data_IF_046150522873
#
_entry.id   IF_046150522873
#
_cell.length_a   1.000
_cell.length_b   1.000
_cell.length_c   1.000
_cell.angle_alpha   90.00
_cell.angle_beta   90.00
_cell.angle_gamma   90.00
#
_symmetry.space_group_name_H-M   'P 1'
#
loop_
_entity.id
_entity.type
_entity.pdbx_description
1 polymer ?
#
# COMPACT_ATOMS: atom_id res chain seq x y z
N UNK A 1 10.66 28.05 30.31
CA UNK A 1 9.52 28.22 29.40
C UNK A 1 9.50 27.28 28.49
N UNK A 2 8.19 26.41 28.43
CA UNK A 2 7.90 25.06 28.21
C UNK A 2 7.31 26.21 26.67
N UNK A 3 8.07 26.04 25.34
CA UNK A 3 7.50 25.97 24.09
C UNK A 3 6.22 24.87 24.19
N UNK A 4 5.08 25.55 24.21
CA UNK A 4 4.16 24.87 23.63
C UNK A 4 4.19 24.67 22.18
N UNK A 5 4.98 23.63 21.54
CA UNK A 5 4.51 23.95 20.28
C UNK A 5 3.05 24.26 19.69
N UNK A 6 3.41 24.81 18.96
CA UNK A 6 1.74 25.47 18.44
C UNK A 6 1.53 24.09 17.26
N UNK A 7 1.61 22.58 17.75
CA UNK A 7 1.13 21.52 17.32
C UNK A 7 -0.65 21.62 16.81
N UNK A 8 -0.29 21.95 14.82
CA UNK A 8 -1.78 21.76 14.44
C UNK A 8 -1.71 20.83 14.35
N UNK A 9 -3.25 19.83 14.84
CA UNK A 9 -3.77 18.74 14.67
C UNK A 9 -3.96 18.14 13.25
N UNK A 10 -4.52 19.01 12.59
CA UNK A 10 -5.02 19.15 11.11
C UNK A 10 -3.76 19.12 9.95
N UNK A 11 -2.86 18.88 10.64
CA UNK A 11 -1.24 18.46 10.15
C UNK A 11 -1.42 16.81 9.71
N UNK A 12 -2.19 15.93 10.94
CA UNK A 12 -2.33 14.98 10.88
C UNK A 12 -3.22 14.07 9.86
N UNK A 13 -3.15 14.22 8.99
CA UNK A 13 -4.38 14.03 7.81
C UNK A 13 -4.65 12.73 7.33
N UNK A 14 -5.51 12.36 6.77
CA UNK A 14 -5.48 10.71 6.26
C UNK A 14 -4.50 10.95 5.34
N UNK A 15 -3.87 9.66 5.11
CA UNK A 15 -2.74 9.54 4.06
C UNK A 15 -3.60 8.75 3.14
N UNK A 16 -3.16 9.58 1.98
CA UNK A 16 -3.84 8.80 0.89
C UNK A 16 -3.21 7.36 0.34
N UNK A 17 -3.74 6.67 -0.28
CA UNK A 17 -3.79 4.90 -0.42
C UNK A 17 -2.57 5.20 -1.89
N UNK A 18 -2.59 5.87 -3.20
CA UNK A 18 -1.66 6.41 -3.49
C UNK A 18 -1.55 7.86 -3.70
N UNK A 19 -0.44 8.37 -3.70
CA UNK A 19 0.45 9.44 -4.02
C UNK A 19 -0.33 9.82 -5.10
N UNK A 20 -1.22 11.10 -4.75
CA UNK A 20 -1.55 12.28 -5.33
C UNK A 20 -0.54 13.41 -5.35
N UNK A 21 0.65 13.34 -6.51
CA UNK A 21 1.48 14.69 -6.86
C UNK A 21 0.02 15.25 -7.93
N UNK A 22 -0.01 16.16 -7.84
CA UNK A 22 -0.86 17.68 -8.23
C UNK A 22 -0.66 16.70 -9.84
N UNK A 23 -1.40 17.41 -10.73
CA UNK A 23 -1.52 16.88 -11.75
C UNK A 23 -0.75 17.59 -13.02
N UNK A 24 0.36 17.34 -13.33
CA UNK A 24 0.99 18.49 -14.29
C UNK A 24 2.49 17.58 -14.16
N UNK A 25 2.64 16.29 -14.48
CA UNK A 25 3.34 15.44 -15.02
C UNK A 25 3.00 14.24 -15.23
N UNK A 26 2.90 13.87 -16.78
CA UNK A 26 1.96 12.45 -16.81
C UNK A 26 3.50 11.45 -17.00
N UNK A 27 3.55 10.98 -15.81
CA UNK A 27 4.06 9.70 -16.02
C UNK A 27 2.73 8.44 -16.03
N UNK A 28 3.22 8.04 -17.27
CA UNK A 28 2.26 7.18 -17.79
C UNK A 28 2.72 5.69 -16.63
N UNK A 29 2.38 5.66 -15.56
CA UNK A 29 2.40 4.29 -14.78
C UNK A 29 1.18 3.46 -15.28
N UNK A 30 1.32 1.91 -16.37
CA UNK A 30 0.87 1.22 -16.40
C UNK A 30 0.04 0.69 -15.06
N UNK A 31 -1.38 0.78 -15.09
CA UNK A 31 -2.01 0.89 -13.87
C UNK A 31 -1.72 -1.07 -13.76
N UNK A 32 -0.93 -1.41 -12.87
CA UNK A 32 -1.27 -2.61 -11.98
C UNK A 32 -2.70 -2.83 -11.52
N UNK A 33 -3.20 -4.21 -11.64
CA UNK A 33 -4.49 -4.46 -11.16
C UNK A 33 -3.93 -4.03 -9.82
N UNK A 34 -5.47 -3.82 -8.91
CA UNK A 34 -5.66 -3.92 -7.76
C UNK A 34 -5.77 -5.44 -7.29
N UNK A 35 -4.93 -6.22 -6.48
CA UNK A 35 -5.04 -7.73 -5.91
C UNK A 35 -6.13 -6.87 -4.56
N UNK A 36 -7.11 -7.53 -4.54
CA UNK A 36 -8.19 -7.55 -3.63
C UNK A 36 -7.29 -8.12 -2.36
N UNK A 37 -6.76 -7.32 -1.15
CA UNK A 37 -6.03 -7.93 -0.06
C UNK A 37 -6.70 -9.15 0.65
N UNK A 38 -6.06 -10.27 0.75
CA UNK A 38 -7.13 -10.68 1.91
C UNK A 38 -7.28 -10.14 2.87
N UNK A 39 -7.92 -10.38 4.04
CA UNK A 39 -8.81 -10.30 4.79
C UNK A 39 -8.25 -9.91 6.31
N UNK A 40 -6.66 -9.55 5.88
CA UNK A 40 -5.72 -9.00 6.98
C UNK A 40 -4.37 -8.64 6.30
N UNK A 41 -4.87 -7.66 5.29
CA UNK A 41 -3.74 -7.35 4.48
C UNK A 41 -3.16 -5.57 5.35
N UNK A 42 -2.05 -5.48 4.30
CA UNK A 42 -1.22 -4.49 4.67
C UNK A 42 -2.41 -3.36 4.28
N UNK A 43 -3.59 -2.87 3.59
CA UNK A 43 -4.50 -2.52 3.57
C UNK A 43 -5.28 -2.43 4.36
N UNK A 44 -5.61 -3.42 5.29
CA UNK A 44 -6.00 -3.11 6.87
C UNK A 44 -5.55 -2.71 7.91
N UNK A 45 -4.36 -2.58 7.57
CA UNK A 45 -3.42 -1.90 9.20
C UNK A 45 -3.45 -0.26 8.54
N UNK A 46 -2.94 -0.15 7.30
CA UNK A 46 -3.62 1.18 6.90
C UNK A 46 -5.07 2.27 7.31
N UNK A 47 -6.02 1.45 7.04
CA UNK A 47 -7.06 1.77 7.25
C UNK A 47 -7.08 1.94 9.26
N UNK A 48 -6.74 0.99 9.26
CA UNK A 48 -6.89 1.26 10.92
C UNK A 48 -5.54 2.14 11.34
N UNK A 49 -4.88 2.55 11.09
CA UNK A 49 -4.06 4.31 11.51
C UNK A 49 -4.27 5.16 11.42
N UNK A 50 -5.23 5.20 9.97
CA UNK A 50 -5.87 6.56 9.46
C UNK A 50 -7.63 6.41 10.20
N UNK A 51 -8.41 5.56 10.89
CA UNK A 51 -9.52 5.26 11.87
C UNK A 51 -8.44 5.96 13.57
N UNK A 52 -8.00 5.40 13.99
CA UNK A 52 -6.89 6.14 14.79
C UNK A 52 -6.28 7.35 15.42
N UNK A 53 -5.84 7.74 13.88
CA UNK A 53 -5.52 9.36 13.64
C UNK A 53 -7.10 10.19 14.07
N UNK A 54 -8.03 9.44 12.86
CA UNK A 54 -8.99 10.64 12.96
C UNK A 54 -9.77 10.52 14.56
N UNK A 55 -9.37 9.08 15.55
CA UNK A 55 -9.95 9.07 16.71
C UNK A 55 -9.48 10.34 17.57
N UNK A 56 -7.99 9.98 17.55
CA UNK A 56 -7.25 10.93 18.05
C UNK A 56 -7.04 12.13 17.97
N UNK A 57 -7.55 12.66 16.89
CA UNK A 57 -8.02 14.23 16.49
C UNK A 57 -9.03 14.72 17.22
N UNK A 58 -10.52 13.62 17.27
CA UNK A 58 -10.96 14.05 18.22
C UNK A 58 -11.17 14.50 19.71
N UNK A 59 -10.15 12.84 20.12
CA UNK A 59 -9.74 13.54 21.79
C UNK A 59 -9.16 14.16 21.81
N UNK A 60 -7.98 14.80 21.18
CA UNK A 60 -7.34 15.72 20.77
C UNK A 60 -8.00 17.07 21.32
N UNK A 61 -9.25 17.77 20.30
CA UNK A 61 -10.38 18.18 20.98
C UNK A 61 -10.68 18.69 21.81
N UNK A 62 -11.29 17.85 22.47
CA UNK A 62 -12.61 17.07 23.71
C UNK A 62 -11.16 17.67 24.66
N UNK A 63 -9.46 17.17 24.66
CA UNK A 63 -9.07 17.84 25.59
C UNK A 63 -8.36 19.27 25.73
N UNK A 64 -8.69 19.68 24.61
CA UNK A 64 -8.84 21.08 24.58
C UNK A 64 -9.62 21.54 24.90
N UNK A 65 -11.22 21.49 24.57
CA UNK A 65 -12.24 22.00 25.19
C UNK A 65 -11.85 22.00 26.86
N UNK A 66 -11.39 21.26 27.15
CA UNK A 66 -11.86 20.82 28.82
C UNK A 66 -10.47 21.57 29.39
N UNK A 67 -9.32 21.41 28.57
CA UNK A 67 -8.15 22.27 28.92
C UNK A 67 -8.90 23.69 29.53
N UNK A 68 -9.10 24.32 28.24
CA UNK A 68 -10.21 26.02 28.27
C UNK A 68 -10.84 25.86 29.27
N UNK A 69 -12.16 25.05 29.31
CA UNK A 69 -13.00 25.17 30.02
C UNK A 69 -12.86 24.97 31.78
N UNK A 70 -11.53 24.19 32.04
CA UNK A 70 -11.23 24.24 33.23
C UNK A 70 -10.39 25.61 33.41
N UNK A 71 -9.92 26.21 32.50
CA UNK A 71 -8.93 27.18 32.53
C UNK A 71 -10.01 28.76 33.30
N UNK A 72 -11.10 28.62 32.28
CA UNK A 72 -11.74 29.37 32.85
C UNK A 72 -12.53 29.27 34.00
N UNK A 73 -12.78 28.45 34.47
CA UNK A 73 -13.04 28.27 35.45
C UNK A 73 -12.22 28.03 37.04
N UNK A 74 -11.23 28.27 36.25
CA UNK A 74 -10.10 29.04 37.72
C UNK A 74 -9.84 30.15 37.94
N UNK A 75 -10.24 30.81 37.03
CA UNK A 75 -10.39 32.11 36.96
C UNK A 75 -12.08 33.20 37.39
N UNK A 76 -12.66 32.15 37.62
CA UNK A 76 -13.54 32.31 38.28
C UNK A 76 -13.97 31.50 39.59
N UNK A 77 -13.17 30.71 40.24
CA UNK A 77 -12.99 29.91 41.40
C UNK A 77 -13.28 30.76 42.54
N UNK A 78 -14.71 30.42 42.83
CA UNK A 78 -14.76 31.50 44.61
C UNK A 78 -14.60 30.86 45.56
N UNK A 79 -13.62 29.41 45.60
CA UNK A 79 -13.42 29.01 46.53
C UNK A 79 -12.40 28.09 46.24
N UNK A 80 -11.74 27.99 47.18
CA UNK A 80 -10.21 26.67 47.10
C UNK A 80 -10.16 25.55 46.79
N UNK A 81 -11.44 24.77 47.02
CA UNK A 81 -11.63 23.74 46.59
C UNK A 81 -12.25 23.40 45.17
N UNK A 82 -12.86 24.49 44.52
CA UNK A 82 -13.31 24.75 42.78
C UNK A 82 -11.98 24.76 42.35
N UNK A 83 -11.16 25.98 42.95
CA UNK A 83 -9.24 26.21 42.41
C UNK A 83 -8.58 24.90 42.03
N UNK A 84 -8.69 24.37 42.97
CA UNK A 84 -8.01 22.49 43.14
C UNK A 84 -8.54 22.18 41.78
N UNK A 85 -9.70 21.96 42.05
CA UNK A 85 -10.20 20.51 41.03
C UNK A 85 -9.91 21.17 39.34
N UNK A 86 -9.99 22.22 39.41
CA UNK A 86 -10.12 22.91 38.34
C UNK A 86 -8.44 23.21 37.75
N UNK A 87 -7.15 23.03 38.55
CA UNK A 87 -5.96 22.86 38.18
C UNK A 87 -5.50 21.55 38.04
N UNK A 88 -6.32 20.68 38.52
CA UNK A 88 -5.96 19.14 38.55
C UNK A 88 -6.58 18.34 36.76
N UNK A 89 -7.71 19.30 36.76
CA UNK A 89 -8.24 19.11 35.42
C UNK A 89 -7.35 19.88 33.99
N UNK A 90 -6.87 20.49 34.17
CA UNK A 90 -5.88 21.83 33.36
C UNK A 90 -4.96 20.55 33.31
N UNK A 91 -4.61 19.87 34.24
CA UNK A 91 -2.98 19.46 34.55
C UNK A 91 -3.27 18.11 33.56
N UNK A 92 -3.87 17.54 34.01
CA UNK A 92 -4.68 16.18 33.11
C UNK A 92 -5.02 16.19 31.49
N UNK A 93 -5.81 17.30 31.46
CA UNK A 93 -6.32 17.55 29.70
C UNK A 93 -4.23 17.69 29.20
N UNK A 94 -3.34 18.34 29.94
CA UNK A 94 -2.60 18.69 28.97
C UNK A 94 -1.68 17.49 28.71
N UNK A 95 -1.62 16.68 29.71
CA UNK A 95 -0.92 15.66 30.12
C UNK A 95 -1.31 14.36 28.77
N UNK A 96 -2.56 14.52 29.10
CA UNK A 96 -3.64 14.04 28.27
C UNK A 96 -3.27 14.40 26.31
N UNK A 97 -2.90 15.64 26.02
CA UNK A 97 -2.56 16.28 24.89
C UNK A 97 -1.21 16.02 24.36
N UNK A 98 -0.13 15.84 25.62
CA UNK A 98 1.18 15.61 25.43
C UNK A 98 0.54 14.21 24.95
N UNK A 99 0.29 13.14 25.22
CA UNK A 99 0.46 12.23 24.71
C UNK A 99 -0.36 11.23 23.68
N UNK A 100 -1.72 11.98 23.24
CA UNK A 100 -1.93 12.16 22.05
C UNK A 100 -1.33 12.66 20.98
N UNK A 101 -0.80 13.76 20.83
CA UNK A 101 0.64 14.81 20.16
C UNK A 101 1.78 13.58 19.69
N UNK A 102 2.04 12.85 20.85
CA UNK A 102 3.26 11.91 20.79
C UNK A 102 2.82 10.24 19.79
N UNK A 103 1.85 10.26 19.84
CA UNK A 103 1.21 9.22 19.96
C UNK A 103 0.56 9.23 17.77
N UNK A 104 0.07 10.84 17.61
CA UNK A 104 0.10 11.06 16.18
C UNK A 104 1.24 11.17 15.57
N UNK A 105 2.28 11.49 15.95
CA UNK A 105 3.64 11.35 15.36
C UNK A 105 4.18 10.45 15.42
N UNK A 106 4.01 9.22 15.93
CA UNK A 106 4.48 8.18 16.23
C UNK A 106 3.53 7.14 15.16
N UNK A 107 2.21 7.45 14.42
CA UNK A 107 1.33 6.72 13.22
C UNK A 107 1.71 7.43 12.29
N UNK A 108 2.15 8.70 12.22
CA UNK A 108 2.81 9.44 11.40
C UNK A 108 4.23 9.03 10.53
N UNK A 109 5.18 8.09 11.77
CA UNK A 109 6.42 7.42 11.48
C UNK A 109 5.98 6.39 10.90
N UNK A 110 4.66 5.38 10.99
CA UNK A 110 4.56 3.99 10.49
C UNK A 110 3.93 4.49 9.27
N UNK A 111 2.91 5.42 9.02
CA UNK A 111 2.35 5.63 7.83
C UNK A 111 3.15 5.80 7.08
N UNK A 112 4.12 6.82 7.16
CA UNK A 112 5.42 7.15 6.10
C UNK A 112 6.21 5.39 5.83
N UNK A 113 6.33 4.97 7.13
CA UNK A 113 7.53 3.40 6.62
C UNK A 113 6.31 2.62 5.98
N UNK A 114 5.38 2.28 5.68
CA UNK A 114 4.32 1.39 5.25
C UNK A 114 4.28 2.14 3.60
N UNK A 115 4.28 3.54 3.65
CA UNK A 115 4.40 3.96 2.35
C UNK A 115 5.40 3.29 1.83
N UNK A 116 6.35 3.40 2.16
CA UNK A 116 7.65 3.30 1.30
C UNK A 116 8.27 1.68 1.06
N UNK A 117 7.19 0.88 2.23
CA UNK A 117 7.18 -0.53 2.19
C UNK A 117 6.64 -0.83 0.93
N UNK A 118 5.64 -0.54 0.52
CA UNK A 118 4.67 -0.62 -0.43
C UNK A 118 5.64 -0.73 -1.91
N UNK A 119 6.12 0.63 -2.22
CA UNK A 119 7.18 0.98 -3.56
C UNK A 119 8.24 0.09 -3.23
N UNK A 120 9.00 -0.24 -2.47
CA UNK A 120 9.77 -1.34 -2.78
C UNK A 120 9.35 -3.15 -2.75
N UNK A 121 8.59 -3.25 -2.24
CA UNK A 121 7.27 -4.26 -2.98
C UNK A 121 6.98 -4.11 -4.20
N UNK A 122 6.78 -3.22 -4.61
CA UNK A 122 6.12 -2.66 -6.32
C UNK A 122 7.55 -3.19 -6.75
N UNK A 123 8.87 -2.30 -6.59
CA UNK A 123 9.61 -2.34 -7.26
C UNK A 123 10.42 -3.27 -7.69
N UNK A 124 10.48 -4.78 -6.25
CA UNK A 124 10.77 -6.20 -6.32
C UNK A 124 10.12 -6.83 -7.12
N UNK A 125 8.31 -6.38 -7.06
CA UNK A 125 7.83 -7.63 -8.09
C UNK A 125 7.96 -7.14 -9.97
N UNK A 126 7.78 -5.71 -10.36
CA UNK A 126 8.20 -5.13 -11.27
C UNK A 126 9.81 -5.59 -11.84
N UNK A 127 11.07 -5.59 -11.26
CA UNK A 127 12.22 -6.71 -11.32
C UNK A 127 11.85 -7.62 -11.43
N UNK A 128 10.95 -8.49 -10.78
CA UNK A 128 10.33 -10.31 -10.72
C UNK A 128 10.46 -10.38 -11.76
N UNK A 129 9.37 -9.33 -12.59
CA UNK A 129 8.93 -9.80 -13.85
C UNK A 129 9.80 -9.45 -14.94
N UNK A 130 10.40 -8.19 -14.82
CA UNK A 130 11.50 -8.28 -15.96
C UNK A 130 11.85 -9.32 -15.89
N UNK A 131 12.58 -10.06 -15.11
CA UNK A 131 13.74 -11.09 -14.98
C UNK A 131 12.58 -12.73 -15.49
N UNK A 132 11.46 -13.07 -15.37
CA UNK A 132 10.87 -14.12 -15.85
C UNK A 132 10.44 -13.48 -17.33
N UNK A 133 10.03 -12.25 -18.35
CA UNK A 133 9.79 -12.22 -19.20
C UNK A 133 11.22 -12.10 -20.20
N UNK A 134 12.39 -11.79 -19.36
CA UNK A 134 13.84 -12.21 -20.24
C UNK A 134 13.67 -13.85 -20.11
N UNK A 135 13.57 -14.48 -19.36
CA UNK A 135 14.16 -15.86 -19.60
C UNK A 135 12.58 -16.25 -20.30
N UNK A 136 11.29 -16.41 -20.85
CA UNK A 136 10.68 -16.47 -21.66
C UNK A 136 10.71 -16.26 -23.21
N UNK A 137 11.37 -15.10 -23.19
CA UNK A 137 12.36 -14.75 -24.54
C UNK A 137 13.14 -15.67 -24.69
N UNK A 138 14.22 -15.88 -24.16
CA UNK A 138 15.37 -16.48 -24.16
C UNK A 138 15.15 -18.24 -24.94
N UNK A 139 13.95 -18.91 -23.59
CA UNK A 139 13.33 -20.32 -24.00
C UNK A 139 12.90 -20.21 -25.11
N UNK A 140 12.00 -19.19 -25.78
CA UNK A 140 10.98 -19.09 -26.75
C UNK A 140 12.48 -18.85 -28.27
N UNK A 141 13.22 -18.42 -27.87
CA UNK A 141 14.52 -17.99 -28.87
C UNK A 141 15.00 -19.85 -29.27
N UNK A 142 15.71 -20.57 -28.14
CA UNK A 142 16.49 -21.46 -28.20
C UNK A 142 15.66 -22.68 -28.52
N UNK A 143 14.07 -22.94 -28.63
CA UNK A 143 12.97 -23.55 -28.98
C UNK A 143 13.24 -23.82 -30.81
N UNK A 144 12.84 -22.04 -30.87
CA UNK A 144 12.88 -22.13 -32.38
C UNK A 144 14.53 -22.35 -32.79
N UNK A 145 15.94 -22.53 -32.33
CA UNK A 145 16.85 -22.71 -32.80
C UNK A 145 17.08 -24.10 -32.99
N UNK A 146 16.13 -25.05 -31.92
CA UNK A 146 16.01 -26.32 -31.78
C UNK A 146 15.62 -26.70 -33.18
N UNK A 147 14.09 -26.36 -33.15
CA UNK A 147 13.25 -26.73 -34.44
C UNK A 147 14.13 -26.23 -35.39
N UNK A 148 15.16 -25.47 -35.59
CA UNK A 148 15.60 -24.79 -36.74
C UNK A 148 16.50 -26.28 -37.25
N UNK A 149 17.49 -26.63 -36.18
CA UNK A 149 18.52 -27.19 -36.16
C UNK A 149 18.12 -28.59 -36.83
N UNK A 150 16.77 -29.00 -36.08
CA UNK A 150 15.97 -30.32 -36.42
C UNK A 150 15.82 -30.55 -37.64
N UNK A 151 14.94 -29.53 -38.47
CA UNK A 151 14.99 -29.49 -39.37
C UNK A 151 16.02 -29.58 -40.35
N UNK A 152 16.45 -28.83 -40.42
CA UNK A 152 18.01 -28.74 -40.85
C UNK A 152 18.75 -30.58 -41.29
N UNK A 153 18.65 -31.27 -39.97
CA UNK A 153 19.64 -32.41 -39.59
C UNK A 153 19.03 -33.58 -40.48
N UNK A 154 17.15 -33.24 -40.32
CA UNK A 154 16.29 -34.21 -41.19
C UNK A 154 16.05 -34.08 -42.65
N UNK A 155 16.35 -32.91 -43.25
CA UNK A 155 16.32 -32.35 -44.21
C UNK A 155 17.97 -33.13 -44.97
N UNK A 156 19.00 -32.99 -44.00
CA UNK A 156 20.46 -33.51 -44.78
C UNK A 156 20.28 -35.22 -44.70
N UNK A 157 19.56 -35.49 -43.53
CA UNK A 157 19.33 -37.22 -43.25
C UNK A 157 18.63 -37.56 -45.04
N UNK A 158 17.89 -36.56 -45.59
CA UNK A 158 17.41 -37.40 -46.94
C UNK A 158 16.03 -37.78 -46.46
N UNK A 159 15.49 -37.46 -44.98
CA UNK A 159 13.91 -37.97 -44.39
C UNK A 159 13.36 -36.44 -45.01
N UNK A 160 12.40 -36.48 -45.76
CA UNK A 160 11.16 -35.71 -45.94
C UNK A 160 10.14 -36.48 -45.99
N UNK A 161 9.25 -35.81 -44.98
CA UNK A 161 7.88 -36.01 -44.38
C UNK A 161 7.31 -37.24 -45.20
N UNK A 162 6.88 -37.91 -45.10
CA UNK A 162 6.34 -38.98 -45.97
C UNK A 162 4.93 -39.19 -44.47
N UNK A 163 4.06 -38.08 -44.76
CA UNK A 163 2.55 -38.14 -44.54
C UNK A 163 1.90 -38.92 -44.88
N UNK A 164 1.51 -40.28 -44.27
CA UNK A 164 0.74 -41.62 -44.96
C UNK A 164 -0.46 -41.18 -44.75
N UNK A 165 -0.94 -40.46 -45.77
CA UNK A 165 -2.23 -40.42 -45.80
C UNK A 165 -3.10 -41.36 -45.99
N UNK A 166 -3.59 -42.51 -45.13
CA UNK A 166 -4.53 -43.99 -45.39
C UNK A 166 -5.18 -43.86 -46.59
N UNK A 167 -4.92 -44.64 -47.47
CA UNK A 167 -5.94 -44.67 -49.14
C UNK A 167 -7.22 -45.54 -48.60
N UNK A 168 -7.99 -45.39 -49.41
CA UNK A 168 -9.35 -45.41 -49.38
C UNK A 168 -9.51 -46.93 -49.42
N UNK A 169 -10.48 -47.39 -49.21
CA UNK A 169 -11.20 -48.63 -49.02
C UNK A 169 -12.15 -48.56 -50.66
N UNK A 170 -11.73 -49.32 -51.46
CA UNK A 170 -12.70 -49.72 -52.41
C UNK A 170 -13.54 -50.70 -52.56
N UNK A 171 -14.64 -50.23 -52.41
CA UNK A 171 -15.61 -51.34 -52.21
C UNK A 171 -15.39 -52.73 -53.22
N UNK A 172 -15.09 -53.61 -53.51
CA UNK A 172 -15.41 -54.82 -54.38
C UNK A 172 -16.88 -54.86 -55.01
N UNK A 173 -16.66 -55.56 -56.39
CA UNK A 173 -18.08 -55.95 -57.19
C UNK A 173 -17.93 -57.57 -57.12
N UNK A 174 -18.93 -57.95 -56.55
CA UNK A 174 -19.28 -59.32 -56.93
C UNK A 174 -19.84 -60.70 -56.70
N UNK A 175 -21.68 -60.35 -57.28
CA UNK A 175 -22.39 -61.50 -57.50
C UNK A 175 -22.79 -62.02 -56.56
#
# INVERSE_FOLDING_TARGET
MTSIIECDPSLFGEWPERYVYAPDAALETKAVPQHAGTENGPDELWRLLNDMTAEMREQFRFFRELREGAGAALDDAADEAAGKMARADVKAATDAISLIVRTLEKIDTLQRQLARDREAAAESEAEAKSYEDAVAFFEKRIEQLAEQKLRARLLAAGQSDSGSVLPQAESEPGV
#
